data_IF_652950269294
#
_entry.id   IF_652950269294
#
_cell.length_a   1.000
_cell.length_b   1.000
_cell.length_c   1.000
_cell.angle_alpha   90.00
_cell.angle_beta   90.00
_cell.angle_gamma   90.00
#
_symmetry.space_group_name_H-M   'P 1'
#
loop_
_entity.id
_entity.type
_entity.pdbx_description
1 polymer ?
#
# COMPACT_ATOMS: atom_id res chain seq x y z
N UNK A 1 20.06 -5.84 -0.13
CA UNK A 1 19.26 -4.94 -0.53
C UNK A 1 20.03 -3.74 -0.16
N UNK A 2 20.60 -2.65 -1.40
CA UNK A 2 20.98 -1.59 -0.97
C UNK A 2 19.98 -0.33 -0.10
N UNK A 3 19.93 0.69 0.71
CA UNK A 3 18.97 0.90 1.30
C UNK A 3 18.96 1.94 0.53
N UNK A 4 17.90 2.56 -0.61
CA UNK A 4 17.67 3.15 -1.01
C UNK A 4 17.30 4.77 -0.04
N UNK A 5 17.89 5.70 -0.09
CA UNK A 5 18.43 6.80 1.06
C UNK A 5 17.29 7.85 0.69
N UNK A 6 16.65 8.00 -0.74
CA UNK A 6 15.91 9.33 -1.15
C UNK A 6 14.85 8.30 -2.05
N UNK A 7 13.80 8.69 -2.13
CA UNK A 7 12.82 8.77 -3.08
C UNK A 7 13.26 8.93 -4.29
N UNK A 8 13.82 10.04 -4.73
CA UNK A 8 14.74 10.40 -5.97
C UNK A 8 15.73 9.39 -6.71
N UNK A 9 16.54 8.32 -5.18
CA UNK A 9 17.13 6.95 -6.07
C UNK A 9 16.53 6.03 -6.82
N UNK A 10 14.69 6.44 -6.44
CA UNK A 10 14.27 5.36 -7.56
C UNK A 10 13.50 5.37 -8.42
N UNK A 11 12.93 6.72 -8.46
CA UNK A 11 11.79 7.41 -9.38
C UNK A 11 13.15 8.42 -9.99
N UNK A 12 13.25 8.34 -10.80
CA UNK A 12 13.81 9.26 -11.92
C UNK A 12 12.63 10.52 -11.68
N UNK A 13 12.16 11.51 -10.37
CA UNK A 13 11.15 12.15 -10.75
C UNK A 13 12.03 13.47 -11.72
N UNK A 14 11.87 13.27 -13.23
CA UNK A 14 12.51 14.15 -14.00
C UNK A 14 11.73 15.62 -14.39
N UNK A 15 10.74 15.18 -13.50
CA UNK A 15 9.69 16.44 -13.72
C UNK A 15 9.93 17.71 -11.99
N UNK A 16 9.94 18.63 -12.53
CA UNK A 16 10.11 19.79 -11.57
C UNK A 16 8.47 19.51 -10.78
N UNK A 17 9.05 19.68 -9.15
CA UNK A 17 7.81 19.29 -8.40
C UNK A 17 6.82 20.13 -8.29
N UNK A 18 5.84 20.05 -8.43
CA UNK A 18 4.54 21.01 -8.62
C UNK A 18 4.81 21.60 -7.20
N UNK A 19 4.17 23.20 -7.64
CA UNK A 19 3.98 24.40 -5.99
C UNK A 19 2.99 23.33 -5.27
N UNK A 20 3.69 23.80 -4.06
CA UNK A 20 2.66 23.27 -2.46
C UNK A 20 1.48 23.67 -2.59
N UNK A 21 0.73 24.68 -2.65
CA UNK A 21 -0.42 25.05 -3.11
C UNK A 21 -1.21 24.14 -4.30
N UNK A 22 -0.45 23.77 -4.96
CA UNK A 22 -0.99 22.85 -6.39
C UNK A 22 -1.16 21.68 -5.64
N UNK A 23 -0.21 20.49 -5.04
CA UNK A 23 -0.25 19.81 -4.43
C UNK A 23 -1.48 19.31 -3.58
N UNK A 24 -1.57 20.47 -2.48
CA UNK A 24 -2.53 20.68 -1.73
C UNK A 24 -4.08 21.05 -2.25
N UNK A 25 -4.15 21.63 -3.22
CA UNK A 25 -5.05 21.68 -3.91
C UNK A 25 -5.63 20.28 -4.39
N UNK A 26 -4.77 19.25 -4.94
CA UNK A 26 -4.96 18.44 -5.70
C UNK A 26 -5.24 16.44 -4.35
N UNK A 27 -4.64 17.04 -3.48
CA UNK A 27 -4.80 16.52 -2.74
C UNK A 27 -6.43 16.58 -1.82
N UNK A 28 -6.47 18.00 -1.34
CA UNK A 28 -8.14 18.39 -0.85
C UNK A 28 -9.59 17.42 -1.44
N UNK A 29 -9.21 16.52 -2.84
CA UNK A 29 -10.23 16.28 -3.24
C UNK A 29 -9.90 14.94 -2.69
N UNK A 30 -9.34 14.42 -2.17
CA UNK A 30 -8.77 12.73 -1.35
C UNK A 30 -9.77 12.54 -0.90
N UNK A 31 -11.10 11.27 -0.72
CA UNK A 31 -11.67 10.65 -0.34
C UNK A 31 -11.07 10.41 1.80
N UNK A 32 -11.88 11.14 2.29
CA UNK A 32 -11.54 11.19 3.90
C UNK A 32 -12.25 9.49 4.48
N UNK A 33 -13.05 8.96 4.03
CA UNK A 33 -13.55 7.97 4.14
C UNK A 33 -13.71 6.71 3.36
N UNK A 34 -13.82 5.56 3.55
CA UNK A 34 -13.99 4.82 2.24
C UNK A 34 -15.27 4.41 1.56
N UNK A 35 -16.32 5.11 2.68
CA UNK A 35 -16.92 5.52 1.29
C UNK A 35 -17.07 6.63 0.16
N UNK A 36 -16.18 7.57 0.41
CA UNK A 36 -15.58 7.88 -0.82
C UNK A 36 -14.76 8.10 -1.90
N UNK A 37 -14.39 6.14 -1.29
CA UNK A 37 -12.96 5.69 -2.95
C UNK A 37 -13.99 4.83 -3.51
N UNK A 38 -15.29 4.86 -3.74
CA UNK A 38 -16.25 4.42 -4.57
C UNK A 38 -16.07 4.86 -6.11
N UNK A 39 -15.71 5.64 -6.43
CA UNK A 39 -15.88 6.63 -7.89
C UNK A 39 -14.27 6.77 -7.56
N UNK A 40 -12.80 6.33 -7.38
CA UNK A 40 -11.89 6.92 -7.62
C UNK A 40 -10.88 6.34 -8.39
N UNK A 41 -10.35 6.30 -9.61
CA UNK A 41 -9.52 5.95 -10.02
C UNK A 41 -8.67 4.28 -9.84
N UNK A 42 -8.60 3.42 -10.63
CA UNK A 42 -7.33 1.87 -9.78
C UNK A 42 -6.67 2.47 -11.15
N UNK A 43 -5.23 2.70 -11.50
CA UNK A 43 -4.82 2.09 -9.40
C UNK A 43 -5.20 3.73 -8.69
N UNK A 44 -5.22 3.49 -7.16
CA UNK A 44 -5.13 4.28 -6.84
C UNK A 44 -4.30 5.33 -6.46
N UNK A 45 -4.44 6.92 -7.42
CA UNK A 45 -3.63 7.88 -7.50
C UNK A 45 -3.50 8.56 -6.14
N UNK A 46 -3.97 8.23 -4.75
CA UNK A 46 -3.40 8.35 -3.36
C UNK A 46 -2.72 7.97 -2.87
N UNK A 47 -1.27 8.13 -3.12
CA UNK A 47 -0.67 7.45 -2.57
C UNK A 47 -0.23 7.83 -1.13
N UNK A 48 -0.11 8.49 -0.77
CA UNK A 48 -0.13 9.14 0.79
C UNK A 48 -1.22 8.68 1.21
N UNK A 49 -2.44 7.64 0.96
CA UNK A 49 -3.35 7.13 1.68
C UNK A 49 -2.66 5.68 2.49
N UNK A 50 -2.69 5.62 3.99
CA UNK A 50 -2.30 4.28 4.32
C UNK A 50 -2.57 2.83 4.08
N UNK A 51 -3.60 3.02 3.38
CA UNK A 51 -4.04 1.52 2.59
C UNK A 51 -3.19 1.79 0.88
N UNK A 52 -2.69 2.26 0.53
CA UNK A 52 -1.78 2.64 -0.82
C UNK A 52 -0.75 1.36 -0.51
N UNK A 53 -0.82 0.19 -1.58
CA UNK A 53 0.14 -0.48 -1.66
C UNK A 53 1.40 -0.24 -2.62
N UNK A 54 1.64 0.86 -2.97
CA UNK A 54 2.69 1.58 -3.77
C UNK A 54 4.24 1.50 -2.78
N UNK A 55 3.51 2.78 -1.73
CA UNK A 55 4.59 3.03 -0.91
C UNK A 55 4.56 2.05 0.38
N UNK A 56 6.10 1.63 1.09
CA UNK A 56 5.90 1.46 2.39
C UNK A 56 6.95 1.86 2.76
N UNK A 57 5.95 2.41 4.55
CA UNK A 57 6.64 3.89 5.38
C UNK A 57 7.30 2.83 6.38
N UNK A 58 8.66 2.75 6.85
CA UNK A 58 8.69 2.62 8.63
C UNK A 58 8.56 3.66 9.24
N UNK A 59 7.41 3.37 10.04
CA UNK A 59 6.89 4.37 11.04
C UNK A 59 7.74 5.09 11.88
N UNK A 60 8.23 4.53 12.41
CA UNK A 60 9.38 4.85 13.33
C UNK A 60 10.68 5.94 12.67
N UNK A 61 10.82 5.33 11.96
CA UNK A 61 11.84 5.89 11.08
C UNK A 61 11.62 6.82 10.48
N UNK A 62 10.76 7.22 9.36
CA UNK A 62 10.10 7.63 8.30
C UNK A 62 10.95 6.80 7.20
N UNK A 63 11.63 6.09 6.95
CA UNK A 63 11.89 5.72 5.63
C UNK A 63 10.95 4.83 4.81
N UNK A 64 11.35 5.93 3.30
CA UNK A 64 10.27 5.26 2.47
C UNK A 64 10.85 4.39 1.11
N UNK A 65 9.84 2.94 0.94
CA UNK A 65 10.89 2.07 -0.20
C UNK A 65 9.52 1.55 -0.76
N UNK A 66 9.82 1.26 -2.00
CA UNK A 66 8.95 0.74 -3.30
C UNK A 66 8.28 -0.71 -2.15
N UNK A 67 6.94 -0.92 -2.83
CA UNK A 67 6.56 -2.33 -2.77
C UNK A 67 7.06 -3.39 -3.58
N UNK A 68 6.88 -2.80 -4.74
CA UNK A 68 7.10 -2.75 -5.93
C UNK A 68 8.41 -2.52 -6.84
N UNK A 69 9.34 -3.23 -6.39
CA UNK A 69 10.88 -1.91 -7.18
C UNK A 69 11.01 -2.38 -8.49
N UNK A 70 10.95 -0.97 -9.10
CA UNK A 70 11.65 -0.86 -10.68
C UNK A 70 9.96 -0.74 -11.57
N UNK A 71 8.67 -0.85 -10.82
CA UNK A 71 7.72 -0.72 -11.19
C UNK A 71 7.03 1.36 -11.10
N UNK A 72 6.81 1.49 -11.80
CA UNK A 72 5.93 2.89 -12.09
C UNK A 72 5.15 2.85 -11.47
N UNK A 73 4.00 4.26 -10.89
CA UNK A 73 2.81 4.44 -9.76
C UNK A 73 1.82 4.24 -10.97
N UNK A 74 1.92 4.67 -12.14
CA UNK A 74 0.16 4.56 -13.19
C UNK A 74 0.57 3.46 -13.90
N UNK A 75 1.90 2.49 -13.38
CA UNK A 75 1.95 0.73 -13.94
C UNK A 75 1.37 -0.29 -12.79
N UNK A 76 1.18 0.03 -11.52
CA UNK A 76 0.73 -0.79 -10.73
C UNK A 76 -0.38 -1.87 -11.22
N UNK A 77 -0.73 -2.39 -10.80
CA UNK A 77 -2.28 -3.42 -10.93
C UNK A 77 -3.24 -2.86 -10.38
N UNK A 78 -4.17 -2.80 -11.04
CA UNK A 78 -5.64 -1.98 -10.84
C UNK A 78 -5.86 -2.49 -9.56
N UNK A 79 -5.98 -3.51 -9.39
CA UNK A 79 -6.32 -5.01 -8.85
C UNK A 79 -5.76 -4.88 -7.12
N UNK A 80 -4.79 -4.22 -7.34
CA UNK A 80 -3.48 -4.31 -6.14
C UNK A 80 -3.20 -3.13 -5.86
N UNK A 81 -4.09 -2.16 -6.02
CA UNK A 81 -3.29 -0.62 -5.64
C UNK A 81 -3.82 -0.51 -4.43
N UNK A 82 -5.01 -1.01 -3.98
CA UNK A 82 -5.20 -0.89 -2.55
C UNK A 82 -5.01 -2.18 -1.48
N UNK A 83 -4.99 -2.07 -0.20
CA UNK A 83 -5.51 -2.91 0.66
C UNK A 83 -6.41 -3.78 0.98
N UNK A 84 -7.60 -2.44 1.19
CA UNK A 84 -9.22 -2.73 1.61
C UNK A 84 -9.76 -3.16 -0.01
N UNK A 85 -9.50 -2.82 -1.03
CA UNK A 85 -9.86 -3.68 -2.11
C UNK A 85 -9.70 -5.41 -2.16
N UNK A 86 -8.59 -5.05 -1.59
CA UNK A 86 -8.25 -7.03 -1.99
C UNK A 86 -8.75 -7.19 -0.98
N UNK A 87 -8.97 -6.65 0.65
CA UNK A 87 -9.84 -7.76 1.60
C UNK A 87 -11.51 -7.68 1.42
N UNK A 88 -11.71 -6.65 0.48
CA UNK A 88 -13.51 -6.82 -0.23
C UNK A 88 -13.58 -7.99 -1.23
N UNK A 89 -12.81 -7.93 -1.85
CA UNK A 89 -12.98 -9.35 -2.52
C UNK A 89 -12.67 -10.67 -1.77
N UNK A 90 -12.73 -11.11 -0.72
CA UNK A 90 -12.67 -11.71 -0.12
C UNK A 90 -11.45 -12.42 0.69
N UNK A 91 -11.30 -13.86 0.71
CA UNK A 91 -10.33 -14.72 1.46
C UNK A 91 -9.35 -14.54 0.07
N UNK A 92 -7.73 -14.38 0.39
CA UNK A 92 -7.01 -14.91 -0.54
C UNK A 92 -5.83 -15.57 0.02
N UNK A 93 -5.10 -16.50 -0.53
CA UNK A 93 -4.14 -17.41 -0.44
C UNK A 93 -2.87 -16.47 -0.05
N UNK A 94 -2.21 -17.33 0.70
CA UNK A 94 -0.44 -16.12 1.17
C UNK A 94 0.00 -15.72 -0.39
N UNK A 95 0.44 -16.66 -1.16
CA UNK A 95 0.81 -15.96 -2.24
C UNK A 95 -0.14 -15.23 -3.01
N UNK A 96 -1.15 -14.80 -3.16
CA UNK A 96 -2.15 -13.89 -3.80
C UNK A 96 -1.39 -12.84 -2.77
N UNK A 97 -1.34 -12.61 -1.36
CA UNK A 97 -0.99 -12.00 -0.53
C UNK A 97 0.05 -10.87 -0.90
N UNK A 98 1.19 -12.39 -1.15
CA UNK A 98 2.95 -11.68 -1.67
C UNK A 98 2.60 -11.05 -2.94
N UNK A 99 2.02 -11.84 -3.82
CA UNK A 99 2.10 -10.74 -5.04
C UNK A 99 1.42 -10.05 -5.16
N UNK A 100 0.46 -9.63 -4.34
CA UNK A 100 -0.03 -7.79 -3.71
C UNK A 100 1.03 -6.95 -3.23
N UNK A 101 1.92 -7.80 -2.24
CA UNK A 101 2.45 -6.90 -1.26
C UNK A 101 4.33 -7.76 -1.57
N UNK A 102 5.14 -7.41 -2.79
CA UNK A 102 6.27 -8.41 -2.81
C UNK A 102 7.28 -8.09 -2.21
N UNK A 103 7.45 -6.74 -1.82
CA UNK A 103 8.03 -6.59 -0.37
C UNK A 103 8.08 -7.63 0.88
N UNK A 104 7.36 -8.17 1.18
CA UNK A 104 7.13 -9.19 2.13
C UNK A 104 7.52 -10.82 1.43
N UNK A 105 8.45 -11.57 2.25
CA UNK A 105 8.37 -12.91 2.13
C UNK A 105 6.92 -13.43 2.63
N UNK A 106 6.91 -14.48 1.75
CA UNK A 106 5.68 -15.63 2.32
C UNK A 106 5.59 -15.92 4.16
N UNK A 107 6.80 -16.09 4.12
CA UNK A 107 6.82 -16.85 5.86
C UNK A 107 6.90 -15.35 6.64
N UNK A 108 6.91 -14.05 5.83
CA UNK A 108 6.67 -12.82 6.88
C UNK A 108 4.85 -12.42 7.21
N UNK A 109 4.44 -12.53 5.45
CA UNK A 109 2.95 -13.36 5.72
C UNK A 109 2.06 -13.74 6.69
N UNK A 110 2.35 -15.27 6.30
CA UNK A 110 2.26 -16.14 7.49
C UNK A 110 2.73 -15.91 8.65
N UNK A 111 3.55 -15.34 9.19
CA UNK A 111 3.60 -14.97 10.43
C UNK A 111 3.03 -13.68 10.78
N UNK A 112 2.66 -12.85 10.28
CA UNK A 112 1.67 -11.90 10.39
C UNK A 112 0.13 -12.74 10.67
N UNK A 113 -0.43 -13.31 9.85
CA UNK A 113 -1.66 -14.01 9.97
C UNK A 113 -1.63 -15.23 11.22
N UNK A 114 -0.79 -15.71 11.54
CA UNK A 114 -0.42 -16.71 13.15
C UNK A 114 -0.65 -15.49 14.23
N UNK A 115 -0.15 -14.31 14.25
CA UNK A 115 -0.07 -13.44 15.26
C UNK A 115 -1.59 -12.77 15.22
N UNK A 116 -2.09 -12.25 14.37
CA UNK A 116 -3.73 -12.14 14.06
C UNK A 116 -4.85 -13.05 14.81
N UNK A 117 -4.57 -14.36 14.24
CA UNK A 117 -5.37 -15.71 14.33
C UNK A 117 -5.22 -15.56 16.41
N UNK A 118 -3.90 -15.46 16.61
CA UNK A 118 -3.57 -15.69 18.02
C UNK A 118 -4.38 -14.68 18.82
N UNK A 119 -4.17 -13.77 18.54
CA UNK A 119 -5.03 -12.00 19.08
C UNK A 119 -6.26 -12.41 18.66
N UNK A 120 -6.95 -13.08 17.48
CA UNK A 120 -8.15 -13.60 17.69
C UNK A 120 -9.31 -14.58 18.33
N UNK A 121 -8.37 -15.34 18.71
CA UNK A 121 -8.39 -16.91 19.74
C UNK A 121 -9.91 -16.52 20.66
N UNK A 122 -9.01 -15.62 21.56
CA UNK A 122 -10.39 -15.58 22.53
C UNK A 122 -11.37 -15.13 22.11
N UNK A 123 -11.66 -14.69 21.32
CA UNK A 123 -13.13 -13.69 20.43
C UNK A 123 -14.08 -14.63 19.58
N UNK A 124 -13.02 -15.68 19.13
CA UNK A 124 -13.23 -17.16 18.27
C UNK A 124 -14.55 -17.77 19.06
N UNK A 125 -15.95 -17.57 19.21
CA UNK A 125 -16.45 -18.90 19.70
C UNK A 125 -16.03 -20.20 19.34
N UNK A 126 -15.36 -21.07 20.37
CA UNK A 126 -15.08 -22.39 20.06
C UNK A 126 -16.31 -23.14 19.55
N UNK A 127 -16.85 -23.24 17.71
CA UNK A 127 -17.36 -23.96 16.97
C UNK A 127 -17.47 -25.22 17.66
#
# INVERSE_FOLDING_TARGET
MGKVKNLDDVLPLDDDPLPKDEVDALCSDRAKTRGGCVGVYRPCPHISCSHNLYLNVNEETGAVSLNNAGVDVLAVDPDKSCALDIADAGEHSLEEIQAAMPSLSIGVVERIEQVALRRLRPYLKEV
#
